data_IF_340816190481
#
_entry.id   IF_340816190481
#
_cell.length_a   1.000
_cell.length_b   1.000
_cell.length_c   1.000
_cell.angle_alpha   90.00
_cell.angle_beta   90.00
_cell.angle_gamma   90.00
#
_symmetry.space_group_name_H-M   'P 1'
#
loop_
_entity.id
_entity.type
_entity.pdbx_description
1 polymer ?
#
# COMPACT_ATOMS: atom_id res chain seq x y z
N UNK A 1 -7.50 -0.06 5.32
CA UNK A 1 -5.76 -0.44 4.81
C UNK A 1 -5.76 -2.08 4.31
N UNK A 2 -5.04 -2.21 3.57
CA UNK A 2 -4.50 -3.38 3.76
C UNK A 2 -3.11 -3.52 2.78
N UNK A 3 -1.98 -4.45 3.43
CA UNK A 3 -0.47 -4.37 2.60
C UNK A 3 -0.48 -4.99 1.58
N UNK A 4 -1.17 -6.11 1.18
CA UNK A 4 -1.79 -6.38 0.04
C UNK A 4 -0.54 -8.17 0.01
N UNK A 5 -0.66 -9.08 -0.63
CA UNK A 5 -2.21 -9.90 -1.34
C UNK A 5 -2.79 -9.71 -0.23
N UNK A 6 -4.46 -9.77 -0.46
CA UNK A 6 -5.31 -9.95 0.28
C UNK A 6 -6.31 -10.96 -0.51
N UNK A 7 -6.22 -12.07 -0.03
CA UNK A 7 -7.20 -12.72 -0.02
C UNK A 7 -8.88 -13.16 0.40
N UNK A 8 -9.80 -12.77 -0.49
CA UNK A 8 -10.82 -12.49 -0.40
C UNK A 8 -11.54 -13.53 0.35
N UNK A 9 -12.26 -13.16 1.21
CA UNK A 9 -13.34 -13.94 2.27
C UNK A 9 -12.56 -15.00 2.72
N UNK A 10 -11.60 -15.09 3.24
CA UNK A 10 -10.32 -15.32 3.95
C UNK A 10 -10.13 -13.89 5.18
N UNK A 11 -9.23 -13.59 4.94
CA UNK A 11 -8.56 -12.73 6.03
C UNK A 11 -9.99 -11.10 5.96
N UNK A 12 -10.19 -10.89 4.71
CA UNK A 12 -10.96 -9.83 4.52
C UNK A 12 -12.10 -10.24 3.63
N UNK A 13 -13.33 -9.57 4.18
CA UNK A 13 -15.04 -9.92 3.29
C UNK A 13 -15.03 -9.05 1.74
N UNK A 14 -15.20 -9.97 0.92
CA UNK A 14 -15.62 -8.66 -0.13
C UNK A 14 -16.25 -7.23 -0.13
N UNK A 15 -17.34 -7.38 0.41
CA UNK A 15 -17.86 -5.90 0.88
C UNK A 15 -17.33 -5.38 1.48
N UNK A 16 -15.77 -5.20 2.12
CA UNK A 16 -15.15 -4.77 3.17
C UNK A 16 -13.93 -3.83 2.65
N UNK A 17 -12.93 -5.38 1.34
CA UNK A 17 -12.25 -4.80 0.11
C UNK A 17 -12.85 -3.36 -0.84
N UNK A 18 -13.95 -4.20 -1.34
CA UNK A 18 -14.82 -3.25 -1.79
C UNK A 18 -14.80 -1.49 -1.04
N UNK A 19 -15.44 -1.30 -0.05
CA UNK A 19 -16.21 -0.51 0.33
C UNK A 19 -14.98 0.66 1.00
N UNK A 20 -13.55 -0.11 0.34
CA UNK A 20 -11.97 0.38 0.92
C UNK A 20 -10.93 0.36 0.11
N UNK A 21 -11.30 0.42 -1.23
CA UNK A 21 -10.59 -0.19 -2.43
C UNK A 21 -9.83 1.28 -2.40
N UNK A 22 -10.30 2.34 -2.42
CA UNK A 22 -9.40 3.64 -2.83
C UNK A 22 -8.14 3.77 -1.24
N UNK A 23 -8.40 3.06 -0.44
CA UNK A 23 -7.98 3.63 0.63
C UNK A 23 -6.56 2.56 0.40
N UNK A 24 -7.02 1.16 0.30
CA UNK A 24 -5.60 0.24 0.02
C UNK A 24 -5.22 0.36 -1.24
N UNK A 25 -5.48 0.80 -2.20
CA UNK A 25 -5.32 1.43 -3.58
C UNK A 25 -3.95 2.67 -3.56
N UNK A 26 -4.76 3.34 -2.80
CA UNK A 26 -3.91 4.08 -2.30
C UNK A 26 -2.83 4.41 -1.58
N UNK A 27 -2.73 2.95 -0.27
CA UNK A 27 -1.54 2.67 0.39
C UNK A 27 -0.65 1.83 -0.77
N UNK A 28 -1.08 1.45 -1.70
CA UNK A 28 0.06 0.56 -2.41
C UNK A 28 1.01 1.46 -3.06
N UNK A 29 -0.02 2.82 -3.69
CA UNK A 29 1.12 3.50 -4.82
C UNK A 29 1.76 4.26 -3.61
N UNK A 30 1.22 4.37 -2.19
CA UNK A 30 1.93 5.10 -1.41
C UNK A 30 3.55 4.74 -1.19
N UNK A 31 3.65 3.24 -1.55
CA UNK A 31 4.40 2.65 -0.96
C UNK A 31 6.03 3.25 -2.22
N UNK A 32 5.44 3.26 -3.59
CA UNK A 32 6.53 3.68 -4.41
C UNK A 32 7.43 5.33 -4.27
N UNK A 33 6.02 6.33 -3.80
CA UNK A 33 6.12 7.93 -2.99
C UNK A 33 7.44 7.35 -1.88
N UNK A 34 7.27 6.16 -0.99
CA UNK A 34 8.01 6.25 0.03
C UNK A 34 9.55 5.62 -0.15
N UNK A 35 9.91 4.46 -0.92
CA UNK A 35 10.77 4.07 -1.25
C UNK A 35 11.61 5.58 -2.40
N UNK A 36 10.90 5.98 -2.83
CA UNK A 36 10.99 7.56 -3.88
C UNK A 36 12.37 8.28 -2.98
N UNK A 37 11.51 8.65 -2.01
CA UNK A 37 12.38 9.43 -1.05
C UNK A 37 13.09 8.65 -0.03
N UNK A 38 13.46 7.76 0.77
CA UNK A 38 14.02 6.86 1.03
C UNK A 38 15.63 6.87 0.29
N UNK A 39 15.44 6.39 -0.88
CA UNK A 39 16.32 6.48 -1.98
C UNK A 39 17.30 7.56 -1.94
N UNK A 40 16.40 8.70 -2.43
CA UNK A 40 17.02 9.89 -2.49
C UNK A 40 17.61 10.73 -1.04
N UNK A 41 17.12 10.59 -0.03
CA UNK A 41 17.67 10.47 1.39
C UNK A 41 18.84 9.71 1.11
N UNK A 42 19.07 8.62 1.25
CA UNK A 42 20.12 7.05 1.18
C UNK A 42 21.11 7.81 0.47
N UNK A 43 20.77 8.79 -1.04
CA UNK A 43 21.76 9.08 -2.16
C UNK A 43 22.72 10.03 -1.80
N UNK A 44 21.83 11.10 -0.76
CA UNK A 44 22.48 12.03 -0.57
C UNK A 44 23.49 12.09 0.40
N UNK A 45 23.20 10.92 1.30
CA UNK A 45 24.17 10.85 2.91
C UNK A 45 25.56 10.15 2.33
N UNK A 46 26.35 10.24 0.90
CA UNK A 46 27.07 9.75 0.20
C UNK A 46 28.13 11.22 -0.51
#
# INVERSE_FOLDING_TARGET
MHCLPAHRNEEISEAIFERFQDVIFTQAENRLHAQKALLEWLMKEV
#
